data_IF_690840505855
#
_entry.id   IF_690840505855
#
_cell.length_a   1.000
_cell.length_b   1.000
_cell.length_c   1.000
_cell.angle_alpha   90.00
_cell.angle_beta   90.00
_cell.angle_gamma   90.00
#
_symmetry.space_group_name_H-M   'P 1'
#
loop_
_entity.id
_entity.type
_entity.pdbx_description
1 polymer ?
#
# COMPACT_ATOMS: atom_id res chain seq x y z
N UNK A 1 -8.25 18.34 26.01
CA UNK A 1 -8.42 17.84 24.64
C UNK A 1 -8.92 16.69 25.00
N UNK A 2 -9.90 16.11 23.69
CA UNK A 2 -10.30 14.82 23.42
C UNK A 2 -9.17 14.47 23.03
N UNK A 3 -8.55 12.62 24.07
CA UNK A 3 -7.55 11.74 23.64
C UNK A 3 -7.98 11.27 21.86
N UNK A 4 -6.78 11.27 21.22
CA UNK A 4 -6.57 11.26 19.85
C UNK A 4 -6.94 9.53 19.97
N UNK A 5 -8.34 9.54 19.19
CA UNK A 5 -8.85 7.92 18.91
C UNK A 5 -8.72 7.24 17.69
N UNK A 6 -8.50 6.55 17.24
CA UNK A 6 -8.67 5.85 15.85
C UNK A 6 -10.23 5.51 15.86
N UNK A 7 -10.47 5.29 14.69
CA UNK A 7 -12.10 5.10 13.85
C UNK A 7 -12.06 3.88 14.04
N UNK A 8 -12.79 3.07 14.60
CA UNK A 8 -12.91 1.76 14.06
C UNK A 8 -13.14 1.16 13.05
N UNK A 9 -12.21 0.30 12.63
CA UNK A 9 -12.35 -0.19 11.21
C UNK A 9 -11.84 -1.73 11.32
N UNK A 10 -12.99 -2.97 11.65
CA UNK A 10 -12.82 -4.02 11.71
C UNK A 10 -13.90 -4.63 11.36
N UNK A 11 -15.21 -4.06 11.97
CA UNK A 11 -16.45 -4.79 11.55
C UNK A 11 -17.27 -4.42 10.28
N UNK A 12 -17.81 -5.08 9.62
CA UNK A 12 -18.70 -4.27 8.36
C UNK A 12 -18.98 -3.17 8.81
N UNK A 13 -19.69 -3.28 9.58
CA UNK A 13 -20.48 -1.77 10.09
C UNK A 13 -19.47 -0.51 10.21
N UNK A 14 -18.29 -1.39 10.86
CA UNK A 14 -17.34 0.15 11.49
C UNK A 14 -16.64 0.57 10.41
N UNK A 15 -16.37 -0.33 9.08
CA UNK A 15 -16.08 0.20 7.95
C UNK A 15 -17.51 0.88 7.21
N UNK A 16 -18.06 0.41 6.67
CA UNK A 16 -19.32 1.13 6.45
C UNK A 16 -19.25 2.80 7.05
N UNK A 17 -19.76 2.76 8.42
CA UNK A 17 -19.54 4.49 8.49
C UNK A 17 -17.79 4.68 8.61
N UNK A 18 -16.92 4.13 8.74
CA UNK A 18 -15.53 4.77 8.34
C UNK A 18 -15.23 6.11 6.96
N UNK A 19 -15.85 4.89 5.79
CA UNK A 19 -15.69 5.53 4.44
C UNK A 19 -15.62 6.61 4.13
N UNK A 20 -16.91 7.37 4.50
CA UNK A 20 -17.19 8.48 3.51
C UNK A 20 -16.23 9.66 4.47
N UNK A 21 -16.16 10.23 5.66
CA UNK A 21 -15.38 10.77 6.22
C UNK A 21 -13.54 10.49 6.09
N UNK A 22 -13.64 9.25 5.87
CA UNK A 22 -11.65 9.12 5.47
C UNK A 22 -11.63 9.55 3.67
N UNK A 23 -12.67 8.99 2.95
CA UNK A 23 -12.56 9.64 1.81
C UNK A 23 -12.11 11.31 1.31
N UNK A 24 -13.03 11.89 2.16
CA UNK A 24 -12.95 13.34 2.48
C UNK A 24 -11.74 13.57 2.80
N UNK A 25 -11.27 12.91 4.20
CA UNK A 25 -9.50 12.76 4.72
C UNK A 25 -8.62 12.87 3.67
N UNK A 26 -8.84 12.35 2.56
CA UNK A 26 -7.78 11.50 2.05
C UNK A 26 -8.21 12.95 0.59
N UNK A 27 -9.59 12.89 0.35
CA UNK A 27 -9.40 14.13 -0.65
C UNK A 27 -8.60 15.49 -0.20
N UNK A 28 -8.90 15.89 0.85
CA UNK A 28 -8.44 17.28 1.52
C UNK A 28 -6.41 16.91 1.12
N UNK A 29 -5.77 15.61 0.73
CA UNK A 29 -4.77 15.46 0.65
C UNK A 29 -4.26 15.05 1.67
N UNK A 30 -4.74 14.15 3.09
CA UNK A 30 -4.25 14.01 4.21
C UNK A 30 -3.63 12.87 4.32
N UNK A 31 -2.84 12.49 5.69
CA UNK A 31 -2.24 11.12 5.25
C UNK A 31 -3.23 10.06 5.98
N UNK A 32 -3.31 9.30 6.01
CA UNK A 32 -4.36 7.72 6.39
C UNK A 32 -3.40 6.88 7.04
N UNK A 33 -3.14 6.22 8.21
CA UNK A 33 -2.82 5.05 8.64
C UNK A 33 -3.99 3.96 8.88
N UNK A 34 -3.58 3.11 8.38
CA UNK A 34 -4.81 1.64 8.36
C UNK A 34 -4.08 0.28 8.63
N UNK A 35 -4.84 -0.56 9.05
CA UNK A 35 -4.17 -2.12 8.86
C UNK A 35 -4.49 -2.51 7.71
N UNK A 36 -3.40 -3.40 7.29
CA UNK A 36 -3.42 -4.47 6.43
C UNK A 36 -3.15 -5.90 7.21
N UNK A 37 -2.79 -6.85 6.15
CA UNK A 37 -3.02 -8.18 6.44
C UNK A 37 -1.68 -8.85 6.85
N UNK A 38 -0.61 -7.59 6.75
CA UNK A 38 0.63 -7.52 7.37
C UNK A 38 0.95 -6.72 8.99
N UNK A 39 1.07 -5.07 8.04
CA UNK A 39 1.43 -4.64 9.43
C UNK A 39 0.56 -2.96 8.97
N UNK A 40 0.48 -2.33 9.98
CA UNK A 40 -0.40 -0.97 9.52
C UNK A 40 0.76 -0.46 8.65
N UNK A 41 -0.37 0.68 7.84
CA UNK A 41 0.51 1.30 7.12
C UNK A 41 0.08 2.38 7.07
N UNK A 42 1.03 3.54 5.96
CA UNK A 42 0.38 4.88 5.83
C UNK A 42 0.19 4.99 4.32
N UNK A 43 -0.57 5.85 4.10
CA UNK A 43 -1.06 6.43 2.60
C UNK A 43 -2.08 7.58 2.20
N UNK A 44 -1.78 8.20 1.46
CA UNK A 44 -2.77 8.60 1.01
C UNK A 44 -2.91 9.25 -0.57
N UNK A 45 -3.92 9.94 -1.13
CA UNK A 45 -3.96 9.91 -2.68
C UNK A 45 -2.58 9.81 -3.46
N UNK A 46 -2.67 9.85 -4.77
CA UNK A 46 -1.72 10.05 -5.32
C UNK A 46 -1.35 10.96 -6.49
N UNK A 47 -1.86 12.44 -5.76
CA UNK A 47 -1.57 13.82 -6.38
C UNK A 47 -0.44 13.84 -5.91
N UNK A 48 0.46 14.72 -6.26
CA UNK A 48 2.13 15.34 -6.06
C UNK A 48 1.86 15.75 -4.27
N UNK A 49 1.28 16.54 -3.80
CA UNK A 49 1.35 16.80 -2.58
C UNK A 49 0.85 16.33 -1.59
N UNK A 50 -0.04 15.55 -2.25
CA UNK A 50 -0.58 14.74 -0.63
C UNK A 50 0.78 13.17 -0.59
N UNK A 51 1.60 12.99 -1.74
CA UNK A 51 2.68 12.09 -1.85
C UNK A 51 3.49 13.04 -0.72
N UNK A 52 3.96 14.32 -1.28
CA UNK A 52 4.73 15.16 -0.24
C UNK A 52 4.54 15.03 1.19
N UNK A 53 3.06 15.12 1.49
CA UNK A 53 3.16 15.28 2.61
C UNK A 53 3.36 13.93 3.35
N UNK A 54 3.40 12.69 2.83
CA UNK A 54 3.41 11.22 3.31
C UNK A 54 5.17 11.41 3.74
N UNK A 55 5.75 11.64 2.31
CA UNK A 55 7.13 11.85 2.22
C UNK A 55 7.76 12.68 3.73
N UNK A 56 6.93 14.21 4.21
CA UNK A 56 7.59 14.83 5.37
C UNK A 56 7.44 13.62 6.92
N UNK A 57 6.31 12.90 6.60
CA UNK A 57 5.35 12.27 7.91
C UNK A 57 6.40 10.84 8.14
N UNK A 58 7.03 10.69 7.17
CA UNK A 58 7.72 9.23 6.99
C UNK A 58 9.47 9.89 7.52
N UNK A 59 9.67 10.80 6.94
CA UNK A 59 11.12 11.17 6.55
C UNK A 59 11.77 10.64 4.99
N UNK A 60 11.23 10.06 4.50
CA UNK A 60 11.29 8.89 3.83
C UNK A 60 12.42 9.53 2.44
N UNK A 61 13.54 9.07 2.45
CA UNK A 61 14.63 9.30 1.32
C UNK A 61 13.48 8.87 -0.17
N UNK A 62 14.49 9.99 -0.51
CA UNK A 62 13.61 10.04 -2.23
C UNK A 62 14.02 8.81 -3.31
N UNK A 63 14.94 7.89 -2.80
CA UNK A 63 15.46 6.69 -3.57
C UNK A 63 14.31 5.94 -3.49
N UNK A 64 12.87 5.78 -2.24
CA UNK A 64 12.52 4.73 -2.04
C UNK A 64 10.95 5.13 -2.68
N UNK A 65 10.23 4.40 -3.95
CA UNK A 65 9.10 4.70 -3.99
C UNK A 65 8.49 4.65 -3.06
N UNK A 66 6.86 4.90 -3.17
CA UNK A 66 5.51 4.05 -2.48
C UNK A 66 5.07 3.12 -3.43
N UNK A 67 4.51 2.19 -2.88
CA UNK A 67 3.88 0.99 -3.94
C UNK A 67 2.44 1.54 -4.08
N UNK A 68 1.66 1.38 -4.61
CA UNK A 68 -0.50 1.89 -4.52
C UNK A 68 -0.69 0.29 -4.38
N UNK A 69 -1.99 0.50 -3.44
CA UNK A 69 -2.99 -0.25 -3.47
C UNK A 69 -4.02 0.04 -4.11
N UNK A 70 -4.45 -1.22 -4.70
CA UNK A 70 -5.91 -1.20 -5.84
C UNK A 70 -6.88 -2.23 -5.17
N UNK A 71 -8.09 -2.23 -5.34
CA UNK A 71 -9.14 -2.48 -4.97
C UNK A 71 -9.71 -3.43 -5.86
N UNK A 72 -9.27 -3.63 -7.24
CA UNK A 72 -8.92 -4.78 -8.21
C UNK A 72 -8.47 -4.52 -9.47
N UNK A 73 -8.17 -5.33 -10.43
CA UNK A 73 -7.90 -5.15 -11.50
C UNK A 73 -8.03 -4.29 -12.44
N UNK A 74 -9.37 -4.18 -12.76
CA UNK A 74 -10.00 -2.56 -13.95
C UNK A 74 -8.78 -1.47 -13.67
N UNK A 75 -8.64 -1.54 -12.34
CA UNK A 75 -8.20 -0.24 -11.70
C UNK A 75 -6.47 0.23 -12.51
N UNK A 76 -6.14 -0.84 -12.58
CA UNK A 76 -4.56 -0.54 -13.41
C UNK A 76 -4.95 -0.40 -14.73
N UNK A 77 -5.94 -0.52 -15.87
CA UNK A 77 -6.41 -0.05 -16.58
C UNK A 77 -6.18 1.82 -16.97
N UNK A 78 -7.05 2.02 -15.64
CA UNK A 78 -7.20 3.40 -15.52
C UNK A 78 -6.13 4.53 -15.26
N UNK A 79 -5.26 3.48 -14.55
CA UNK A 79 -3.93 4.13 -14.38
C UNK A 79 -2.86 4.26 -15.36
N UNK A 80 -3.43 3.05 -16.68
CA UNK A 80 -2.63 3.27 -17.51
C UNK A 80 -1.09 1.85 -17.16
N UNK A 81 -1.37 0.80 -16.66
CA UNK A 81 -0.72 0.10 -15.81
C UNK A 81 -1.25 -1.35 -16.75
N UNK A 82 -0.29 -1.97 -16.86
CA UNK A 82 0.21 -2.85 -18.11
C UNK A 82 0.37 -4.41 -17.40
N UNK A 83 -0.10 -5.27 -17.15
CA UNK A 83 0.21 -6.63 -16.87
C UNK A 83 0.71 -7.11 -17.93
N UNK A 84 2.12 -7.66 -17.50
CA UNK A 84 3.23 -8.04 -18.62
C UNK A 84 2.59 -9.54 -18.21
N UNK A 85 2.92 -10.82 -19.01
CA UNK A 85 2.19 -12.12 -19.19
C UNK A 85 2.67 -12.70 -18.03
N UNK A 86 3.97 -12.77 -17.18
CA UNK A 86 4.54 -12.96 -15.85
C UNK A 86 3.79 -12.29 -15.03
N UNK A 87 3.48 -10.74 -15.12
CA UNK A 87 2.58 -10.23 -14.06
C UNK A 87 1.66 -10.96 -14.36
N UNK A 88 0.64 -10.87 -14.92
CA UNK A 88 -0.76 -12.10 -15.00
C UNK A 88 -1.04 -13.28 -14.87
N UNK A 89 -0.24 -13.81 -15.02
CA UNK A 89 0.45 -15.37 -13.85
C UNK A 89 0.63 -15.32 -12.60
N UNK A 90 1.33 -14.41 -11.97
CA UNK A 90 1.49 -13.91 -10.75
C UNK A 90 0.50 -13.43 -9.86
N UNK A 91 -0.44 -12.43 -10.45
CA UNK A 91 -1.80 -11.42 -10.31
C UNK A 91 -2.50 -12.86 -9.72
N UNK A 92 -2.78 -13.25 -10.68
CA UNK A 92 -4.04 -14.36 -11.36
C UNK A 92 -4.10 -15.27 -9.96
N UNK A 93 -2.59 -15.92 -9.06
CA UNK A 93 -2.73 -17.13 -8.71
C UNK A 93 -1.96 -16.08 -7.22
N UNK A 94 -1.95 -14.97 -6.67
CA UNK A 94 -1.29 -14.41 -5.75
C UNK A 94 -1.75 -13.16 -5.37
N UNK A 95 -3.00 -12.49 -6.19
CA UNK A 95 -4.12 -11.40 -5.92
C UNK A 95 -5.20 -11.63 -5.84
N UNK A 96 -5.71 -11.07 -4.60
CA UNK A 96 -5.24 -10.26 -3.54
C UNK A 96 -4.80 -11.10 -2.76
N UNK A 97 -3.66 -10.70 -2.43
CA UNK A 97 -2.43 -11.08 -0.99
C UNK A 97 -1.21 -10.15 -1.18
N UNK A 98 -0.47 -11.08 -0.26
CA UNK A 98 0.71 -10.56 -0.06
C UNK A 98 1.75 -10.45 -0.90
N UNK A 99 1.79 -10.46 -2.23
CA UNK A 99 2.61 -9.90 -3.58
C UNK A 99 1.91 -8.77 -3.95
N UNK A 100 3.36 -7.96 -3.93
CA UNK A 100 3.40 -6.41 -5.07
C UNK A 100 4.35 -6.29 -6.18
N UNK A 101 3.58 -6.16 -7.58
CA UNK A 101 4.12 -6.52 -8.77
C UNK A 101 4.85 -4.88 -9.15
N UNK A 102 5.81 -4.77 -9.63
CA UNK A 102 6.34 -3.55 -10.30
C UNK A 102 5.77 -3.69 -11.63
N UNK A 103 5.11 -3.01 -12.23
CA UNK A 103 4.37 -2.95 -13.92
C UNK A 103 5.03 -1.67 -14.61
N UNK A 104 5.08 -1.94 -15.53
CA UNK A 104 5.38 -0.71 -16.70
C UNK A 104 4.49 0.27 -16.72
N UNK A 105 4.32 0.99 -17.42
CA UNK A 105 3.38 2.04 -17.77
C UNK A 105 2.95 3.26 -17.05
N UNK A 106 1.78 3.81 -16.76
CA UNK A 106 1.72 4.90 -16.35
C UNK A 106 1.78 5.73 -16.19
N UNK A 107 3.25 6.74 -17.11
CA UNK A 107 3.72 7.95 -17.45
C UNK A 107 2.54 9.40 -17.07
N UNK A 108 1.73 8.83 -17.97
CA UNK A 108 0.75 10.36 -17.88
C UNK A 108 -0.10 10.44 -16.61
N UNK A 109 -0.13 9.43 -15.27
CA UNK A 109 -1.42 9.26 -14.62
C UNK A 109 0.00 8.97 -12.90
N UNK A 110 0.54 9.00 -12.83
CA UNK A 110 1.37 8.58 -11.93
C UNK A 110 2.19 9.59 -11.96
N UNK A 111 2.93 10.00 -10.77
CA UNK A 111 3.69 10.98 -10.21
C UNK A 111 5.14 10.70 -10.24
N UNK A 112 6.17 10.95 -10.67
CA UNK A 112 7.59 10.42 -10.71
C UNK A 112 8.13 9.91 -9.07
N UNK A 113 7.21 10.20 -8.64
CA UNK A 113 7.91 10.07 -7.05
C UNK A 113 7.54 8.61 -6.86
N UNK A 114 6.24 8.42 -7.06
CA UNK A 114 5.73 7.11 -7.21
C UNK A 114 6.48 5.57 -8.28
N UNK A 115 7.63 5.99 -9.11
CA UNK A 115 7.77 5.38 -9.73
C UNK A 115 9.09 5.00 -9.29
N UNK A 116 9.91 3.52 -9.36
CA UNK A 116 11.07 3.02 -9.17
C UNK A 116 11.68 3.84 -9.99
N UNK A 117 13.00 3.41 -9.87
CA UNK A 117 14.62 4.22 -10.72
C UNK A 117 14.41 3.84 -12.12
N UNK A 118 13.96 2.91 -12.80
CA UNK A 118 13.53 2.29 -13.76
C UNK A 118 12.27 2.30 -14.63
N UNK A 119 11.35 3.52 -13.96
CA UNK A 119 10.30 3.99 -14.08
C UNK A 119 8.95 2.97 -13.93
N UNK A 120 9.18 1.98 -13.17
CA UNK A 120 8.10 1.16 -12.58
C UNK A 120 7.32 1.29 -11.73
N UNK A 121 6.71 0.82 -11.77
CA UNK A 121 5.18 1.47 -10.58
C UNK A 121 4.55 0.01 -9.35
N UNK A 122 5.08 0.33 -8.53
CA UNK A 122 5.00 -1.05 -7.39
C UNK A 122 3.12 -0.89 -7.39
N UNK A 123 2.22 -2.06 -7.10
CA UNK A 123 1.41 -2.31 -6.89
C UNK A 123 0.54 -3.80 -6.66
N UNK A 124 -0.13 -3.34 -5.73
CA UNK A 124 -0.51 -4.53 -4.68
C UNK A 124 -2.23 -4.43 -4.54
N UNK A 125 -2.78 -5.57 -4.89
CA UNK A 125 -4.49 -5.95 -4.65
C UNK A 125 -3.83 -6.41 -2.87
N UNK A 126 -4.64 -5.79 -2.05
CA UNK A 126 -4.69 -6.27 -0.58
C UNK A 126 -5.78 -6.85 -0.32
N UNK A 127 -5.71 -8.29 0.28
CA UNK A 127 -6.83 -9.21 0.87
C UNK A 127 -7.68 -8.27 1.99
N UNK A 128 -7.61 -6.91 2.20
CA UNK A 128 -7.99 -6.45 3.50
C UNK A 128 -9.08 -6.38 3.13
N UNK A 129 -10.43 -6.54 3.38
CA UNK A 129 -11.93 -6.21 2.93
C UNK A 129 -12.32 -4.82 2.96
N UNK A 130 -11.63 -3.94 4.35
CA UNK A 130 -12.25 -2.78 4.33
C UNK A 130 -11.11 -1.82 3.33
N UNK A 131 -9.91 -2.09 3.34
CA UNK A 131 -9.38 -1.40 2.68
C UNK A 131 -9.84 -1.53 1.28
N UNK A 132 -10.23 -3.08 0.30
CA UNK A 132 -10.56 -3.04 -0.82
C UNK A 132 -12.19 -2.06 -1.22
N UNK A 133 -13.23 -1.98 0.00
CA UNK A 133 -14.66 -1.11 -0.28
C UNK A 133 -14.07 -0.03 0.12
N UNK A 134 -13.06 0.67 0.81
CA UNK A 134 -12.49 2.54 1.22
C UNK A 134 -11.66 2.57 -0.47
N UNK A 135 -10.59 1.59 -1.00
CA UNK A 135 -10.22 2.19 -2.60
C UNK A 135 -11.15 2.16 -3.79
N UNK A 136 -12.09 0.91 -3.41
CA UNK A 136 -13.34 0.90 -4.65
C UNK A 136 -14.20 1.94 -4.34
N UNK A 137 -14.41 2.48 -3.18
CA UNK A 137 -15.67 3.58 -2.59
C UNK A 137 -14.81 4.81 -3.26
N UNK A 138 -13.58 5.16 -3.02
CA UNK A 138 -12.74 6.46 -3.68
C UNK A 138 -12.61 6.19 -4.70
N UNK A 139 -12.51 5.25 -5.72
CA UNK A 139 -12.59 4.73 -6.91
C UNK A 139 -11.07 5.30 -8.03
N UNK A 140 -10.19 5.77 -7.09
CA UNK A 140 -8.58 5.56 -6.88
C UNK A 140 -8.13 4.98 -6.62
N UNK A 141 -6.96 4.62 -6.46
CA UNK A 141 -5.60 4.22 -5.65
C UNK A 141 -5.33 4.77 -4.70
N UNK A 142 -4.72 4.12 -2.98
CA UNK A 142 -3.88 5.27 -2.30
C UNK A 142 -2.47 4.68 -2.22
N UNK A 143 -1.36 5.67 -2.00
CA UNK A 143 -0.42 4.78 -1.51
C UNK A 143 -0.15 4.28 -0.12
N UNK A 144 1.01 3.30 -0.51
CA UNK A 144 1.04 2.65 0.83
C UNK A 144 2.54 2.48 1.13
N UNK A 145 2.86 2.31 2.29
CA UNK A 145 4.14 2.24 3.15
C UNK A 145 3.56 1.26 4.23
N UNK A 146 4.83 0.62 5.11
CA UNK A 146 4.70 0.72 6.59
C UNK A 146 4.36 2.03 7.53
N UNK A 147 3.52 2.15 8.64
CA UNK A 147 3.71 2.65 9.71
C UNK A 147 4.70 2.60 10.51
N UNK A 148 6.24 3.64 10.47
CA UNK A 148 6.91 3.23 10.99
C UNK A 148 7.64 4.56 10.48
N UNK A 149 8.97 5.06 11.44
CA UNK A 149 9.98 5.85 10.97
C UNK A 149 11.08 4.68 10.46
N UNK A 150 11.68 5.39 10.00
CA UNK A 150 13.04 4.89 9.07
C UNK A 150 13.76 4.51 10.28
N UNK A 151 14.54 2.61 10.46
CA UNK A 151 14.87 2.24 11.21
C UNK A 151 14.29 1.31 12.67
N UNK A 152 13.13 1.63 12.70
CA UNK A 152 12.00 1.00 13.25
C UNK A 152 10.82 -0.05 12.81
N UNK A 153 10.63 -1.12 13.60
CA UNK A 153 9.94 -1.91 13.36
C UNK A 153 8.39 -1.24 13.03
N UNK A 154 7.50 -1.82 11.88
CA UNK A 154 6.38 -1.27 11.15
C UNK A 154 5.06 -1.49 12.70
N UNK A 155 4.91 -0.52 12.88
CA UNK A 155 3.61 -0.84 14.03
C UNK A 155 2.66 -2.14 13.33
N UNK A 156 2.33 -2.83 14.81
CA UNK A 156 1.28 -3.76 14.24
C UNK A 156 0.07 -3.74 15.31
N UNK A 157 -0.29 -2.45 15.95
CA UNK A 157 -1.12 -2.20 16.46
C UNK A 157 -2.05 -0.36 16.16
N UNK A 158 -2.78 -0.46 16.80
CA UNK A 158 -3.50 0.97 16.74
C UNK A 158 -2.71 2.19 17.77
N UNK A 159 -2.57 1.17 19.07
CA UNK A 159 -2.02 1.88 20.12
C UNK A 159 -0.63 2.83 19.67
N UNK A 160 0.56 1.26 19.06
CA UNK A 160 1.97 1.94 18.36
C UNK A 160 1.63 2.84 17.73
N UNK A 161 0.77 3.41 16.72
CA UNK A 161 0.47 4.24 15.95
C UNK A 161 -0.18 5.70 16.81
N UNK A 162 -0.76 5.41 17.56
CA UNK A 162 -1.55 6.76 18.62
C UNK A 162 -0.24 7.58 19.37
N UNK A 163 0.71 6.25 20.24
CA UNK A 163 1.98 7.11 20.78
C UNK A 163 2.93 7.35 19.99
N UNK A 164 3.10 7.14 18.83
CA UNK A 164 4.05 7.28 17.63
C UNK A 164 3.64 8.84 17.03
N UNK A 165 2.46 8.74 16.51
CA UNK A 165 1.85 10.11 15.70
C UNK A 165 1.04 11.03 16.55
N UNK A 166 0.66 11.30 17.82
CA UNK A 166 -0.42 11.74 18.74
C UNK A 166 -0.19 13.06 17.75
N UNK A 167 0.92 13.89 17.57
CA UNK A 167 0.66 15.13 17.18
C UNK A 167 0.43 15.28 15.93
N UNK A 168 0.55 14.69 14.91
CA UNK A 168 -0.06 14.75 13.49
C UNK A 168 -2.10 14.18 13.89
N UNK A 169 -2.00 13.42 14.69
CA UNK A 169 -3.25 12.84 15.00
C UNK A 169 -3.99 14.16 15.53
N UNK A 170 -3.61 14.68 16.08
CA UNK A 170 -4.24 15.66 17.08
C UNK A 170 -4.73 16.77 16.01
N UNK A 171 -3.98 17.31 15.32
CA UNK A 171 -3.93 18.54 14.35
C UNK A 171 -5.12 18.07 13.27
N UNK A 172 -5.40 16.47 13.26
CA UNK A 172 -5.77 15.92 11.70
C UNK A 172 -5.10 15.88 10.45
N UNK A 173 -3.87 15.98 10.90
CA UNK A 173 -3.08 15.88 9.48
C UNK A 173 -2.82 14.28 9.41
N UNK A 174 -3.02 13.52 9.92
CA UNK A 174 -3.11 11.94 10.66
C UNK A 174 -4.13 11.34 10.65
N UNK A 175 -5.07 10.67 9.69
CA UNK A 175 -6.30 9.91 10.49
C UNK A 175 -5.86 8.65 10.63
N UNK A 176 -6.57 7.95 12.00
CA UNK A 176 -6.52 6.33 12.00
C UNK A 176 -7.40 5.54 12.01
N UNK A 177 -7.33 4.35 11.23
CA UNK A 177 -8.44 3.30 11.06
C UNK A 177 -8.30 2.56 12.37
N UNK A 178 -8.45 2.03 13.13
CA UNK A 178 -8.15 0.94 13.96
C UNK A 178 -8.75 -0.63 13.67
N UNK A 179 -7.80 -1.26 13.21
CA UNK A 179 -7.93 -2.84 13.04
C UNK A 179 -7.40 -3.30 14.37
N UNK A 180 -7.51 -2.78 15.79
CA UNK A 180 -6.66 -3.56 16.73
C UNK A 180 -5.38 -4.04 16.13
N UNK A 181 -5.13 -5.33 17.08
CA UNK A 181 -3.84 -5.81 16.91
C UNK A 181 -3.90 -6.77 15.70
N UNK A 182 -2.59 -6.71 14.45
CA UNK A 182 -2.60 -7.22 13.54
C UNK A 182 -1.37 -8.65 13.81
N UNK A 183 -2.04 -9.50 13.38
CA UNK A 183 -1.33 -11.06 13.58
C UNK A 183 -0.08 -10.61 12.85
N UNK A 184 1.40 -11.03 13.26
CA UNK A 184 2.78 -11.32 13.11
C UNK A 184 2.80 -11.75 11.55
N UNK A 185 3.21 -11.47 10.89
CA UNK A 185 3.41 -11.64 9.38
C UNK A 185 4.68 -11.00 8.45
N UNK A 186 5.38 -11.71 7.80
CA UNK A 186 6.38 -11.20 6.75
C UNK A 186 5.60 -9.98 5.61
N UNK A 187 6.21 -8.94 5.51
CA UNK A 187 6.00 -8.01 4.39
C UNK A 187 5.77 -8.73 2.73
N UNK A 188 5.02 -7.81 2.12
CA UNK A 188 4.73 -8.19 0.97
C UNK A 188 6.14 -8.96 -0.04
N UNK A 189 6.58 -10.00 -0.61
CA UNK A 189 7.23 -10.50 -1.70
C UNK A 189 6.94 -8.99 -3.06
N UNK A 190 7.86 -8.25 -3.30
CA UNK A 190 7.97 -7.46 -4.48
C UNK A 190 8.98 -8.44 -5.57
N UNK A 191 8.24 -8.34 -6.92
CA UNK A 191 8.95 -8.60 -8.03
C UNK A 191 8.30 -7.92 -9.06
N UNK A 192 9.32 -7.72 -9.56
CA UNK A 192 9.58 -6.98 -10.96
C UNK A 192 9.30 -7.27 -11.81
N UNK A 193 8.47 -6.71 -12.91
CA UNK A 193 8.10 -7.54 -14.00
C UNK A 193 8.26 -6.29 -15.20
N UNK A 194 8.84 -5.42 -14.63
CA UNK A 194 9.33 -4.41 -15.83
C UNK A 194 10.43 -4.89 -16.96
N UNK A 195 10.99 -5.97 -16.81
CA UNK A 195 11.58 -6.10 -17.87
C UNK A 195 11.58 -7.70 -18.39
N UNK A 196 12.25 -8.06 -19.35
CA UNK A 196 11.92 -9.04 -20.30
C UNK A 196 12.20 -10.54 -19.34
N UNK A 197 12.69 -10.66 -18.16
CA UNK A 197 12.45 -11.43 -17.22
C UNK A 197 11.91 -10.86 -15.80
N UNK A 198 10.98 -11.50 -15.21
CA UNK A 198 10.67 -11.43 -13.82
C UNK A 198 11.68 -11.27 -12.83
N UNK A 199 11.76 -10.30 -11.78
CA UNK A 199 12.54 -10.57 -11.05
C UNK A 199 12.32 -10.11 -9.41
N UNK A 200 12.84 -11.12 -8.48
CA UNK A 200 12.22 -10.72 -7.12
C UNK A 200 12.88 -10.12 -6.96
N UNK A 201 12.71 -8.61 -6.21
CA UNK A 201 13.41 -7.52 -5.88
C UNK A 201 13.47 -7.51 -4.36
N UNK A 202 12.73 -7.67 -3.51
CA UNK A 202 12.21 -7.94 -2.19
C UNK A 202 11.96 -9.44 -1.82
N UNK A 203 12.20 -10.21 -1.36
CA UNK A 203 11.58 -11.42 -0.64
C UNK A 203 10.71 -10.95 0.74
N UNK A 204 9.36 -12.11 0.81
CA UNK A 204 8.88 -11.80 1.95
C UNK A 204 7.45 -12.88 2.11
N UNK A 205 6.45 -12.55 2.02
CA UNK A 205 5.58 -13.77 2.50
C UNK A 205 5.47 -14.64 1.84
N UNK A 206 5.85 -14.38 0.40
CA UNK A 206 5.77 -15.73 -0.54
C UNK A 206 6.82 -16.16 -1.05
N UNK A 207 7.42 -17.20 -0.65
CA UNK A 207 8.66 -17.75 -1.11
C UNK A 207 8.62 -17.90 -2.72
N UNK A 208 10.33 -17.67 -3.15
CA UNK A 208 10.51 -17.45 -4.79
C UNK A 208 10.36 -18.81 -5.46
N UNK A 209 10.22 -19.96 -4.55
CA UNK A 209 10.27 -21.17 -4.89
C UNK A 209 8.33 -21.39 -5.40
N UNK A 210 7.88 -20.26 -4.62
CA UNK A 210 6.54 -20.86 -4.85
C UNK A 210 5.99 -19.81 -6.17
N UNK A 211 6.41 -18.70 -6.52
CA UNK A 211 6.58 -18.17 -7.10
C UNK A 211 6.97 -18.60 -8.83
N UNK A 212 8.37 -19.27 -8.39
CA UNK A 212 8.73 -20.03 -9.71
C UNK A 212 7.92 -21.09 -10.18
N UNK A 213 6.65 -21.68 -9.25
CA UNK A 213 5.68 -22.81 -9.98
C UNK A 213 4.94 -21.88 -11.10
N UNK A 214 4.78 -20.86 -11.14
CA UNK A 214 3.71 -19.55 -11.96
C UNK A 214 4.35 -19.33 -13.12
N UNK A 215 5.46 -18.84 -12.69
CA UNK A 215 6.39 -18.36 -13.64
C UNK A 215 8.16 -18.71 -13.02
N UNK A 216 8.49 -19.97 -13.94
CA UNK A 216 9.92 -20.28 -14.22
C UNK A 216 10.84 -19.73 -14.18
N UNK A 217 10.99 -18.85 -15.36
CA UNK A 217 12.06 -18.11 -15.42
C UNK A 217 12.38 -16.99 -14.74
N UNK A 218 11.29 -16.24 -13.53
CA UNK A 218 11.56 -16.18 -12.57
C UNK A 218 13.13 -16.06 -11.55
N UNK A 219 13.67 -14.89 -11.54
CA UNK A 219 15.36 -15.11 -10.94
C UNK A 219 15.17 -13.89 -10.38
N UNK A 220 16.26 -14.25 -9.58
CA UNK A 220 17.13 -13.59 -7.81
C UNK A 220 16.00 -14.85 -7.00
N UNK A 221 16.24 -14.11 -5.67
CA UNK A 221 16.03 -14.92 -3.97
C UNK A 221 16.74 -16.36 -4.43
N UNK A 222 17.89 -17.11 -3.95
CA UNK A 222 18.02 -18.60 -4.26
C UNK A 222 17.89 -18.73 -3.19
#
# INVERSE_FOLDING_TARGET
MPEARGIPFWSPEEIERAISGTIEHLRDGRVLAYPTETVYGFGTMIDGEAVERLVELKRRPPSKPFLLLISDTPMLARLDLHLTQAASMLAARHWPGPLTLVLPGGERRIPGRLRGPEGGVAVRWTPHVGLQRLISALADPITSTSANLPGVAPATTAREILDQWEAPIGRGDLLLLDGGTLPSSLASTVVDCTGKRPRVIRPGAIPAAELRRSVPDLIGDH
#
